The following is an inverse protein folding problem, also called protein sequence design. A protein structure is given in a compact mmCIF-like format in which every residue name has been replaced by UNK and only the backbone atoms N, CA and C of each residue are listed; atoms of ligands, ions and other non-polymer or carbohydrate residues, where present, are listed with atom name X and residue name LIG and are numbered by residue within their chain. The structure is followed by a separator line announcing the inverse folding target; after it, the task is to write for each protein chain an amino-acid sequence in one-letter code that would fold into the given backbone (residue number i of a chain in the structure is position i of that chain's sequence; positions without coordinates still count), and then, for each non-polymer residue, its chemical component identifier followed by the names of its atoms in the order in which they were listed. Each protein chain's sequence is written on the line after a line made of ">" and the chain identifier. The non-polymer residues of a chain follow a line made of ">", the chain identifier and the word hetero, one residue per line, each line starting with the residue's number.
data_IF_951543011360
#
_entry.id   IF_951543011360
#
_cell.length_a   1.000
_cell.length_b   1.000
_cell.length_c   1.000
_cell.angle_alpha   90.00
_cell.angle_beta   90.00
_cell.angle_gamma   90.00
#
_symmetry.space_group_name_H-M   'P 1'
#
loop_
_entity.id
_entity.type
_entity.pdbx_description
1 polymer ?
#
# COMPACT_ATOMS: atom_id res chain seq x y z
N UNK A 1 -79.29 -1.11 -41.21
CA UNK A 1 -78.07 -1.78 -41.81
C UNK A 1 -77.17 -0.77 -42.72
N UNK A 2 -76.96 0.28 -43.50
CA UNK A 2 -75.93 0.83 -44.12
C UNK A 2 -75.29 1.71 -43.00
N UNK A 3 -75.95 2.29 -42.61
CA UNK A 3 -75.85 3.60 -41.20
C UNK A 3 -75.06 2.88 -40.19
N UNK A 4 -75.42 1.76 -39.57
CA UNK A 4 -75.24 0.94 -38.49
C UNK A 4 -73.94 0.17 -38.85
N UNK A 5 -73.68 -0.29 -39.83
CA UNK A 5 -72.60 -0.84 -40.82
C UNK A 5 -71.26 0.32 -40.29
N UNK A 6 -71.30 1.33 -41.27
CA UNK A 6 -70.37 2.39 -41.23
C UNK A 6 -70.37 3.03 -39.58
N UNK A 7 -70.89 2.99 -38.51
CA UNK A 7 -70.98 3.07 -37.31
C UNK A 7 -69.95 2.31 -36.96
N UNK A 8 -70.29 1.07 -37.00
CA UNK A 8 -69.53 -0.20 -36.63
C UNK A 8 -67.77 -0.26 -37.33
N UNK A 9 -67.89 0.23 -38.21
CA UNK A 9 -66.49 0.53 -39.08
C UNK A 9 -66.01 1.46 -38.18
N UNK A 10 -66.36 2.62 -38.20
CA UNK A 10 -65.82 3.78 -37.32
C UNK A 10 -65.27 3.86 -36.01
N UNK A 11 -65.98 2.58 -35.27
CA UNK A 11 -65.45 2.45 -34.19
C UNK A 11 -64.66 1.43 -34.23
N UNK A 12 -64.49 0.84 -35.00
CA UNK A 12 -63.01 -0.04 -35.16
C UNK A 12 -62.24 0.33 -35.60
N UNK A 13 -62.10 1.27 -36.17
CA UNK A 13 -60.60 2.20 -36.73
C UNK A 13 -60.59 3.19 -35.31
N UNK A 14 -61.51 3.67 -34.90
CA UNK A 14 -60.89 4.60 -33.52
C UNK A 14 -60.19 3.48 -32.76
N UNK A 15 -60.99 1.94 -32.40
CA UNK A 15 -60.03 1.25 -31.61
C UNK A 15 -58.63 0.94 -31.54
N UNK A 16 -58.61 0.46 -33.11
CA UNK A 16 -57.62 0.75 -33.72
C UNK A 16 -56.43 1.62 -33.29
N UNK A 17 -56.97 2.97 -34.00
CA UNK A 17 -56.11 4.24 -33.81
C UNK A 17 -56.26 4.35 -32.40
N UNK A 18 -56.78 4.37 -31.34
CA UNK A 18 -56.34 3.81 -29.60
C UNK A 18 -54.73 3.07 -29.77
N UNK A 19 -55.09 1.17 -30.15
CA UNK A 19 -54.60 0.68 -29.62
C UNK A 19 -53.35 0.77 -30.07
N UNK A 20 -52.66 1.11 -31.59
CA UNK A 20 -52.16 1.80 -31.58
C UNK A 20 -50.71 2.73 -31.12
N UNK A 21 -51.80 3.61 -30.35
CA UNK A 21 -50.88 4.79 -29.33
C UNK A 21 -50.44 4.57 -28.48
N UNK A 22 -51.98 3.75 -27.56
CA UNK A 22 -51.56 2.94 -26.51
C UNK A 22 -50.14 1.87 -26.47
N UNK A 23 -49.66 1.28 -27.67
CA UNK A 23 -49.07 0.64 -27.62
C UNK A 23 -47.68 1.17 -27.89
N UNK A 24 -47.51 2.51 -29.09
CA UNK A 24 -46.52 3.07 -28.74
C UNK A 24 -46.34 4.00 -27.84
N UNK A 25 -47.15 4.39 -27.27
CA UNK A 25 -46.83 4.70 -25.52
C UNK A 25 -46.30 4.36 -24.61
N UNK A 26 -46.75 2.76 -24.49
CA UNK A 26 -46.13 1.41 -23.53
C UNK A 26 -44.84 0.61 -23.92
N UNK A 27 -45.20 0.63 -25.55
CA UNK A 27 -43.31 0.31 -25.92
C UNK A 27 -42.30 1.33 -25.35
N UNK A 28 -42.55 3.09 -25.28
CA UNK A 28 -41.78 3.79 -25.00
C UNK A 28 -41.36 4.10 -23.68
N UNK A 29 -42.54 3.77 -22.40
CA UNK A 29 -42.15 4.36 -21.27
C UNK A 29 -41.70 2.76 -20.56
N UNK A 30 -42.47 1.75 -21.15
CA UNK A 30 -42.04 0.47 -19.97
C UNK A 30 -40.86 -0.22 -20.66
N UNK A 31 -40.81 -1.28 -21.77
CA UNK A 31 -40.24 -1.96 -22.73
C UNK A 31 -38.73 -1.79 -22.85
N UNK A 32 -38.72 -0.36 -23.87
CA UNK A 32 -37.05 0.23 -23.91
C UNK A 32 -36.24 0.30 -22.80
N UNK A 33 -36.59 0.72 -21.53
CA UNK A 33 -35.75 0.85 -20.42
C UNK A 33 -34.97 -0.76 -20.19
N UNK A 34 -36.47 -1.38 -20.15
CA UNK A 34 -35.77 -2.98 -19.53
C UNK A 34 -34.53 -3.37 -20.76
N UNK A 35 -35.08 -3.06 -21.85
CA UNK A 35 -34.40 -3.78 -23.48
C UNK A 35 -32.61 -3.04 -23.18
N UNK A 36 -32.27 -1.87 -22.73
CA UNK A 36 -31.53 -1.35 -22.29
C UNK A 36 -30.56 -1.94 -21.51
N UNK A 37 -31.18 -1.62 -19.94
CA UNK A 37 -30.36 -2.62 -18.94
C UNK A 37 -30.13 -4.10 -19.04
N UNK A 38 -31.16 -4.64 -20.00
CA UNK A 38 -30.97 -6.15 -20.23
C UNK A 38 -29.42 -6.16 -21.28
N UNK A 39 -29.26 -5.32 -22.06
CA UNK A 39 -27.96 -5.43 -23.04
C UNK A 39 -27.10 -4.93 -22.29
N UNK A 40 -27.09 -3.52 -21.36
CA UNK A 40 -26.22 -3.58 -20.39
C UNK A 40 -25.63 -4.30 -19.52
N UNK A 41 -26.62 -5.43 -19.28
CA UNK A 41 -26.53 -6.78 -18.18
C UNK A 41 -25.57 -7.81 -19.28
N UNK A 42 -25.98 -7.91 -19.89
CA UNK A 42 -25.05 -8.90 -21.10
C UNK A 42 -23.68 -8.65 -21.20
N UNK A 43 -23.96 -7.08 -21.65
CA UNK A 43 -22.36 -6.86 -21.84
C UNK A 43 -21.48 -7.13 -20.32
N UNK A 44 -22.17 -6.22 -19.00
CA UNK A 44 -21.37 -6.70 -17.75
C UNK A 44 -20.83 -8.50 -17.69
N UNK A 45 -22.16 -9.47 -18.18
CA UNK A 45 -21.56 -10.90 -17.74
C UNK A 45 -20.20 -11.00 -18.92
N UNK A 46 -20.40 -10.19 -19.92
CA UNK A 46 -18.94 -10.68 -21.07
C UNK A 46 -17.54 -10.01 -20.54
N UNK A 47 -17.40 -9.40 -19.37
CA UNK A 47 -16.54 -9.18 -18.50
C UNK A 47 -16.24 -7.48 -18.82
N UNK A 48 -16.93 -6.69 -19.69
CA UNK A 48 -16.55 -5.41 -19.86
C UNK A 48 -17.03 -4.54 -18.36
N UNK A 49 -16.33 -4.34 -17.37
CA UNK A 49 -17.33 -3.88 -16.04
C UNK A 49 -17.07 -2.07 -16.08
N UNK A 50 -17.07 -1.72 -17.55
CA UNK A 50 -16.95 -0.33 -17.42
C UNK A 50 -18.26 0.55 -17.48
N UNK A 51 -18.23 1.22 -15.88
CA UNK A 51 -19.94 1.98 -15.32
C UNK A 51 -20.58 2.79 -16.37
N UNK A 52 -21.55 2.29 -17.39
CA UNK A 52 -22.69 3.03 -17.74
C UNK A 52 -23.73 3.46 -17.49
N UNK A 53 -23.99 4.45 -16.88
CA UNK A 53 -25.43 4.90 -15.94
C UNK A 53 -26.75 4.64 -17.11
N UNK A 54 -27.79 3.77 -17.03
CA UNK A 54 -28.70 4.14 -17.69
C UNK A 54 -29.77 5.36 -16.96
N UNK A 55 -30.05 6.58 -17.90
CA UNK A 55 -30.82 7.12 -17.24
C UNK A 55 -32.12 7.17 -17.44
N UNK A 56 -33.05 7.27 -15.89
CA UNK A 56 -34.58 7.33 -16.13
C UNK A 56 -35.15 8.56 -15.79
N UNK A 57 -35.80 9.05 -16.01
CA UNK A 57 -37.05 9.87 -15.32
C UNK A 57 -37.95 9.52 -14.54
N UNK A 58 -38.15 8.55 -14.62
CA UNK A 58 -39.24 7.39 -13.62
C UNK A 58 -38.99 7.56 -12.20
N UNK A 59 -40.01 7.69 -11.30
CA UNK A 59 -39.64 7.74 -9.96
C UNK A 59 -41.03 6.23 -9.83
N UNK A 60 -40.92 5.40 -10.63
CA UNK A 60 -41.77 4.24 -10.29
C UNK A 60 -40.82 3.15 -10.10
N UNK A 61 -41.25 2.47 -9.74
CA UNK A 61 -40.54 0.83 -9.53
C UNK A 61 -39.39 0.64 -10.67
N UNK A 62 -39.86 0.96 -11.96
CA UNK A 62 -38.66 1.13 -12.65
C UNK A 62 -37.30 1.68 -12.59
N UNK A 63 -37.77 3.10 -11.81
CA UNK A 63 -37.07 3.88 -11.48
C UNK A 63 -35.51 3.08 -10.43
N UNK A 64 -36.40 2.74 -9.68
CA UNK A 64 -35.87 2.18 -8.13
C UNK A 64 -34.72 0.91 -8.80
N UNK A 65 -35.54 0.27 -9.90
CA UNK A 65 -34.59 -1.00 -10.36
C UNK A 65 -33.27 -0.17 -10.87
N UNK A 66 -33.41 0.89 -11.78
CA UNK A 66 -32.05 1.29 -12.54
C UNK A 66 -31.58 2.15 -11.47
N UNK A 67 -31.77 2.31 -10.72
CA UNK A 67 -30.89 3.49 -9.51
C UNK A 67 -30.22 1.95 -8.49
N UNK A 68 -30.51 1.18 -8.65
CA UNK A 68 -30.25 -0.44 -7.79
C UNK A 68 -29.05 -1.43 -8.84
N UNK A 69 -29.76 -0.89 -9.81
CA UNK A 69 -28.70 -1.72 -11.12
C UNK A 69 -27.05 -0.69 -11.61
N UNK A 70 -27.44 0.46 -11.29
CA UNK A 70 -26.53 1.59 -11.37
C UNK A 70 -25.30 1.43 -10.25
N UNK A 71 -25.71 1.18 -9.12
CA UNK A 71 -25.07 0.93 -7.50
C UNK A 71 -24.44 0.09 -7.45
N UNK A 72 -25.29 -0.90 -7.81
CA UNK A 72 -24.33 -2.54 -8.06
C UNK A 72 -23.19 -2.77 -9.11
N UNK A 73 -23.72 -1.89 -10.48
CA UNK A 73 -22.42 -2.06 -11.56
C UNK A 73 -21.54 -1.10 -10.78
N UNK A 74 -21.41 0.36 -10.72
CA UNK A 74 -20.16 1.27 -9.81
C UNK A 74 -19.25 0.12 -8.66
N UNK A 75 -20.44 -0.62 -7.60
CA UNK A 75 -19.64 -1.04 -6.79
C UNK A 75 -18.61 -2.36 -7.55
N UNK A 76 -19.49 -2.97 -8.20
CA UNK A 76 -18.52 -4.34 -9.22
C UNK A 76 -17.17 -3.37 -9.87
N UNK A 77 -17.68 -2.41 -10.44
CA UNK A 77 -16.27 -1.75 -11.15
C UNK A 77 -15.47 -1.72 -10.17
N UNK A 78 -15.59 -1.16 -9.47
CA UNK A 78 -14.70 -0.83 -8.36
C UNK A 78 -13.98 -1.75 -7.54
N UNK A 79 -14.62 -3.10 -7.45
CA UNK A 79 -13.93 -3.86 -6.97
C UNK A 79 -13.03 -4.90 -7.64
N UNK A 80 -13.41 -4.67 -9.22
CA UNK A 80 -12.60 -5.15 -10.32
C UNK A 80 -11.74 -4.41 -10.24
N UNK A 81 -11.21 -3.08 -9.98
CA UNK A 81 -10.62 -2.14 -10.17
C UNK A 81 -9.34 -2.44 -9.50
N UNK A 82 -9.80 -2.30 -8.03
CA UNK A 82 -9.33 -2.85 -7.07
C UNK A 82 -8.14 -4.46 -6.95
N UNK A 83 -9.29 -4.92 -6.87
CA UNK A 83 -8.36 -6.58 -7.77
C UNK A 83 -7.46 -6.20 -8.69
N UNK A 84 -7.59 -6.15 -9.68
CA UNK A 84 -6.76 -5.60 -10.92
C UNK A 84 -5.50 -4.81 -10.47
N UNK A 85 -5.81 -4.16 -9.67
CA UNK A 85 -4.63 -3.16 -9.02
C UNK A 85 -3.88 -4.17 -8.07
N UNK A 86 -4.87 -5.46 -6.74
CA UNK A 86 -3.84 -5.97 -6.27
C UNK A 86 -3.06 -7.01 -7.12
N UNK A 87 -3.71 -7.24 -8.64
CA UNK A 87 -3.02 -8.42 -9.01
C UNK A 87 -1.74 -7.84 -10.05
N UNK A 88 -1.94 -6.66 -10.21
CA UNK A 88 -0.75 -6.31 -11.61
C UNK A 88 0.26 -5.65 -10.25
N UNK A 89 0.06 -5.00 -8.90
CA UNK A 89 1.34 -5.16 -7.53
C UNK A 89 1.94 -6.66 -6.98
N UNK A 90 0.94 -7.75 -7.44
CA UNK A 90 1.35 -8.51 -6.39
C UNK A 90 2.30 -9.36 -8.10
N UNK A 91 1.95 -9.30 -9.06
CA UNK A 91 2.64 -9.49 -10.31
C UNK A 91 4.55 -8.92 -10.36
N UNK A 92 4.21 -7.62 -10.04
CA UNK A 92 5.79 -6.76 -10.02
C UNK A 92 6.55 -7.12 -8.88
N UNK A 93 5.77 -7.57 -7.76
CA UNK A 93 6.39 -8.23 -6.79
C UNK A 93 6.96 -9.47 -6.90
N UNK A 94 6.53 -10.04 -7.36
CA UNK A 94 6.88 -11.77 -7.89
C UNK A 94 8.21 -11.59 -8.86
N UNK A 95 8.03 -10.74 -9.75
CA UNK A 95 9.28 -10.32 -10.91
C UNK A 95 10.33 -9.48 -10.11
N UNK A 96 10.00 -8.44 -8.92
CA UNK A 96 11.27 -7.86 -8.42
C UNK A 96 11.99 -9.10 -7.34
N UNK A 97 11.23 -9.75 -6.93
CA UNK A 97 11.92 -10.21 -5.32
C UNK A 97 12.50 -11.66 -6.37
N UNK A 98 12.10 -12.39 -7.99
CA UNK A 98 12.46 -13.34 -8.26
C UNK A 98 13.80 -12.22 -9.35
N UNK A 99 14.09 -11.33 -9.16
CA UNK A 99 15.30 -10.56 -10.03
C UNK A 99 16.43 -10.83 -8.61
N UNK A 100 15.81 -9.83 -7.91
CA UNK A 100 16.95 -9.78 -6.39
C UNK A 100 17.09 -11.27 -5.90
N UNK A 101 16.57 -12.34 -6.28
CA UNK A 101 17.00 -13.47 -5.70
C UNK A 101 17.93 -14.43 -6.41
N UNK A 102 18.07 -13.90 -7.61
CA UNK A 102 18.37 -14.35 -8.82
C UNK A 102 19.98 -13.77 -8.85
N UNK A 103 20.50 -12.92 -8.42
CA UNK A 103 21.88 -12.31 -8.45
C UNK A 103 22.31 -13.38 -7.38
N UNK A 104 22.33 -12.96 -5.81
CA UNK A 104 23.16 -13.98 -5.23
C UNK A 104 23.09 -15.43 -5.20
N UNK A 105 21.78 -15.77 -5.80
CA UNK A 105 22.05 -17.23 -6.10
C UNK A 105 23.18 -17.45 -7.69
N UNK A 106 23.02 -16.75 -8.37
CA UNK A 106 24.50 -16.61 -9.35
C UNK A 106 25.80 -16.65 -9.10
N UNK A 107 26.08 -15.56 -7.95
CA UNK A 107 27.10 -15.56 -7.29
C UNK A 107 27.83 -17.00 -6.76
N UNK A 108 26.65 -17.54 -5.95
CA UNK A 108 26.61 -18.53 -5.19
C UNK A 108 26.83 -19.43 -6.03
N UNK A 109 26.49 -20.09 -7.41
CA UNK A 109 26.98 -20.52 -8.31
C UNK A 109 27.68 -20.51 -8.78
N UNK A 110 28.95 -19.63 -9.06
CA UNK A 110 29.82 -19.02 -9.62
C UNK A 110 30.95 -19.83 -9.05
N UNK A 111 30.89 -18.96 -7.11
CA UNK A 111 32.30 -19.60 -6.29
C UNK A 111 31.86 -21.27 -5.76
N UNK A 112 30.64 -21.88 -6.10
CA UNK A 112 30.54 -22.62 -5.85
C UNK A 112 31.53 -23.74 -7.27
N UNK A 113 31.56 -23.34 -8.74
CA UNK A 113 31.77 -23.61 -9.58
C UNK A 113 33.77 -23.65 -9.41
N UNK A 114 33.88 -22.88 -8.50
CA UNK A 114 35.20 -21.69 -8.69
C UNK A 114 35.83 -22.88 -7.75
N UNK A 115 35.30 -23.39 -6.32
CA UNK A 115 35.62 -24.61 -5.59
C UNK A 115 35.42 -25.97 -6.00
N UNK A 116 34.72 -26.34 -7.18
CA UNK A 116 35.04 -27.50 -7.83
C UNK A 116 35.85 -27.58 -8.76
N UNK A 117 36.59 -26.86 -9.17
CA UNK A 117 37.08 -26.58 -10.38
C UNK A 117 39.07 -26.89 -9.90
N UNK A 118 38.72 -25.72 -8.57
CA UNK A 118 40.09 -25.47 -8.44
C UNK A 118 40.47 -26.90 -7.71
N UNK A 119 41.66 -27.72 -7.88
CA UNK A 119 42.13 -28.65 -7.16
C UNK A 119 42.85 -27.45 -5.60
N UNK A 120 41.60 -27.73 -4.85
CA UNK A 120 41.93 -26.10 -3.88
C UNK A 120 42.69 -26.62 -2.65
N UNK A 121 44.07 -26.53 -3.16
CA UNK A 121 44.84 -26.79 -1.81
C UNK A 121 45.57 -25.43 -1.50
N UNK A 122 45.29 -24.43 -2.10
CA UNK A 122 45.32 -22.80 -1.44
C UNK A 122 44.02 -22.47 -0.47
N UNK A 123 44.76 -22.38 0.77
CA UNK A 123 43.50 -22.42 1.38
C UNK A 123 43.17 -20.57 1.89
N UNK A 124 43.33 -20.01 1.25
CA UNK A 124 43.05 -18.54 0.92
C UNK A 124 42.28 -18.45 -0.16
N UNK A 125 42.15 -19.09 -1.27
CA UNK A 125 41.31 -18.89 -1.83
C UNK A 125 39.70 -19.51 -1.55
N UNK A 126 39.71 -20.67 -0.41
CA UNK A 126 38.73 -21.84 -0.24
C UNK A 126 38.08 -20.66 0.62
N UNK A 127 38.48 -20.09 1.73
CA UNK A 127 38.53 -19.28 2.81
C UNK A 127 37.32 -18.10 2.48
N UNK A 128 38.16 -17.23 1.01
CA UNK A 128 37.64 -16.09 0.41
C UNK A 128 35.94 -16.47 -0.06
N UNK A 129 36.32 -18.02 -0.95
CA UNK A 129 35.08 -18.44 -1.27
C UNK A 129 33.39 -18.84 -0.56
N UNK A 130 33.97 -19.39 0.86
CA UNK A 130 33.86 -19.73 1.94
C UNK A 130 32.71 -18.45 2.25
N UNK A 131 33.84 -17.25 2.73
CA UNK A 131 33.11 -15.92 3.23
C UNK A 131 32.15 -15.19 2.41
N UNK A 132 32.34 -15.47 0.92
CA UNK A 132 31.46 -14.83 0.22
C UNK A 132 30.45 -15.96 -0.27
N UNK A 133 30.13 -17.28 0.24
CA UNK A 133 28.90 -17.94 -0.07
C UNK A 133 27.92 -17.67 1.30
N UNK A 134 28.88 -17.64 2.89
CA UNK A 134 28.13 -17.54 3.84
C UNK A 134 27.61 -15.75 3.77
N UNK A 135 28.23 -14.24 3.55
CA UNK A 135 27.72 -13.26 3.02
C UNK A 135 26.35 -13.06 2.32
N UNK A 136 26.72 -14.43 1.02
CA UNK A 136 25.18 -14.01 -0.08
C UNK A 136 23.95 -14.91 0.51
N UNK A 137 23.94 -15.72 1.61
CA UNK A 137 23.14 -16.76 2.15
C UNK A 137 22.56 -15.73 3.68
N UNK A 138 23.44 -15.12 3.89
CA UNK A 138 22.59 -14.60 4.74
C UNK A 138 21.91 -13.10 4.06
N UNK A 139 22.29 -12.46 3.22
CA UNK A 139 21.94 -12.04 2.17
C UNK A 139 20.38 -12.36 2.07
N UNK A 140 20.21 -13.37 1.58
CA UNK A 140 19.57 -14.03 1.07
C UNK A 140 17.97 -14.46 1.93
N UNK A 141 18.65 -14.49 3.50
CA UNK A 141 17.63 -14.58 4.65
C UNK A 141 17.21 -13.61 4.75
N UNK A 142 17.84 -12.42 4.83
CA UNK A 142 17.21 -11.24 5.38
C UNK A 142 16.23 -10.43 4.39
N UNK A 143 16.58 -11.18 2.98
CA UNK A 143 15.42 -10.50 1.88
C UNK A 143 14.22 -11.52 2.17
N UNK A 144 14.76 -12.47 2.21
CA UNK A 144 13.37 -13.34 2.07
C UNK A 144 12.68 -12.96 3.63
N UNK A 145 12.82 -12.79 4.70
CA UNK A 145 12.62 -11.89 5.87
C UNK A 145 11.91 -10.67 5.69
N UNK A 146 12.66 -9.83 5.02
CA UNK A 146 11.81 -8.70 4.66
C UNK A 146 10.51 -8.94 3.82
N UNK A 147 10.69 -9.81 2.92
CA UNK A 147 8.99 -9.90 1.99
C UNK A 147 8.14 -10.55 2.83
N UNK A 148 8.69 -11.45 3.59
CA UNK A 148 7.57 -12.29 4.26
C UNK A 148 6.67 -10.94 5.15
N UNK A 149 7.48 -10.11 5.90
CA UNK A 149 7.27 -8.62 6.70
C UNK A 149 6.29 -7.96 5.35
N UNK A 150 6.56 -7.28 4.52
CA UNK A 150 6.29 -7.12 3.98
C UNK A 150 4.77 -7.64 3.60
N UNK A 151 4.64 -8.68 2.64
CA UNK A 151 3.74 -9.65 2.48
C UNK A 151 2.34 -9.89 3.58
N UNK A 152 2.44 -9.49 5.16
CA UNK A 152 2.01 -9.62 5.90
C UNK A 152 1.43 -8.23 5.92
N UNK A 153 2.12 -7.29 6.08
CA UNK A 153 1.78 -5.48 6.21
C UNK A 153 0.64 -5.18 5.22
N UNK A 154 0.88 -6.05 3.39
CA UNK A 154 0.47 -5.80 2.35
C UNK A 154 -1.20 -6.20 2.40
N UNK A 155 -1.57 -7.67 3.50
CA UNK A 155 -2.41 -8.02 3.85
C UNK A 155 -4.00 -6.89 4.56
N UNK A 156 -5.20 -6.65 4.19
CA UNK A 156 -6.07 -6.22 4.98
C UNK A 156 -6.69 -6.90 6.22
N UNK A 157 -5.91 -7.26 6.39
CA UNK A 157 -6.38 -8.12 8.20
C UNK A 157 -6.20 -7.27 9.27
N UNK A 158 -7.23 -6.96 10.08
CA UNK A 158 -7.49 -6.44 11.56
C UNK A 158 -5.58 -6.25 12.06
N UNK A 159 -5.86 -5.25 12.64
CA UNK A 159 -4.40 -5.03 13.17
C UNK A 159 -5.06 -5.15 14.53
N UNK A 160 -4.21 -5.78 15.41
CA UNK A 160 -4.66 -6.25 17.28
C UNK A 160 -4.12 -4.61 17.44
N UNK A 161 -4.55 -3.51 17.14
CA UNK A 161 -4.29 -2.10 17.51
C UNK A 161 -5.13 -2.16 19.10
N UNK A 162 -4.09 -1.67 19.87
CA UNK A 162 -4.10 -1.04 21.45
C UNK A 162 -3.68 -0.21 21.47
N UNK A 163 -3.66 0.91 22.73
CA UNK A 163 -2.77 2.39 23.19
C UNK A 163 -1.57 2.13 23.27
N UNK A 164 -0.74 2.24 23.13
CA UNK A 164 0.78 1.97 22.88
C UNK A 164 1.93 3.56 22.94
N UNK A 165 2.72 3.47 23.92
CA UNK A 165 3.66 4.36 23.98
C UNK A 165 4.41 4.25 23.11
N UNK A 166 4.79 5.67 22.15
CA UNK A 166 5.73 5.96 20.94
C UNK A 166 7.00 5.82 21.57
N UNK A 167 7.12 6.14 22.98
CA UNK A 167 8.47 6.24 22.90
C UNK A 167 9.34 5.01 23.69
N UNK A 168 8.31 4.28 24.28
CA UNK A 168 8.54 3.03 24.65
C UNK A 168 9.40 2.36 23.37
N UNK A 169 7.98 1.90 22.46
CA UNK A 169 8.37 1.15 21.07
C UNK A 169 9.50 1.73 20.29
N UNK A 170 9.82 3.05 20.46
CA UNK A 170 11.07 3.82 19.95
C UNK A 170 12.48 3.42 20.65
N UNK A 171 12.21 3.15 22.10
CA UNK A 171 13.27 2.86 22.98
C UNK A 171 13.92 1.61 22.25
N UNK A 172 12.68 0.39 22.29
CA UNK A 172 12.95 -0.83 22.02
C UNK A 172 13.87 -1.11 20.86
N UNK A 173 13.37 -0.63 19.42
CA UNK A 173 13.59 -0.21 18.45
C UNK A 173 15.18 -0.28 17.85
N UNK A 174 15.42 0.87 18.59
CA UNK A 174 16.71 2.00 18.68
C UNK A 174 17.57 0.51 19.53
N UNK A 175 17.24 -0.04 20.82
CA UNK A 175 18.14 -1.07 21.26
C UNK A 175 18.29 -2.42 20.67
N UNK A 176 17.59 -2.62 19.70
CA UNK A 176 17.71 -3.65 18.85
C UNK A 176 18.37 -3.69 17.61
N UNK A 177 18.23 -2.40 17.24
CA UNK A 177 19.25 -2.08 15.97
C UNK A 177 20.80 -1.81 16.45
N UNK A 178 20.63 -0.76 17.50
CA UNK A 178 22.22 -0.48 18.05
C UNK A 178 23.23 -2.13 18.27
N UNK A 179 21.92 -2.94 18.76
CA UNK A 179 22.54 -4.42 19.40
C UNK A 179 23.43 -5.20 18.38
N UNK A 180 22.39 -4.85 17.12
CA UNK A 180 22.49 -5.81 15.52
C UNK A 180 23.76 -5.54 15.17
N UNK A 181 24.21 -3.79 14.94
CA UNK A 181 24.82 -3.28 13.91
C UNK A 181 25.43 -2.35 14.40
N UNK A 182 25.92 -2.48 15.66
CA UNK A 182 26.61 -1.09 16.36
C UNK A 182 25.77 0.54 15.85
N UNK A 183 26.87 1.25 16.25
CA UNK A 183 26.23 2.56 15.84
C UNK A 183 25.70 3.71 17.02
N UNK A 184 26.34 5.05 17.03
CA UNK A 184 25.62 5.69 18.09
C UNK A 184 24.75 6.44 17.44
N UNK A 185 23.25 5.72 18.66
CA UNK A 185 22.22 6.34 18.68
C UNK A 185 21.53 7.34 19.73
N UNK A 186 20.81 8.38 19.82
CA UNK A 186 20.51 9.06 20.48
C UNK A 186 19.00 8.98 20.53
N UNK A 187 18.25 8.90 21.38
CA UNK A 187 16.88 8.95 21.54
C UNK A 187 16.59 10.06 22.13
N UNK A 188 15.75 10.92 22.12
CA UNK A 188 15.04 12.12 22.62
C UNK A 188 13.64 11.77 22.53
N UNK A 189 13.25 11.90 23.83
CA UNK A 189 11.69 11.82 24.05
C UNK A 189 11.38 12.50 24.36
N UNK A 190 9.61 13.30 24.52
CA UNK A 190 9.56 14.37 25.06
C UNK A 190 8.05 13.67 25.93
N UNK A 191 7.81 13.44 26.66
CA UNK A 191 6.59 12.44 27.82
C UNK A 191 6.40 11.31 27.11
N UNK A 192 5.55 11.06 27.18
CA UNK A 192 4.67 9.54 26.92
C UNK A 192 3.57 9.61 25.89
N UNK A 193 4.22 10.16 24.20
CA UNK A 193 2.76 10.19 23.69
C UNK A 193 2.46 8.69 23.26
N UNK A 194 1.00 8.75 23.63
CA UNK A 194 0.24 7.39 23.10
C UNK A 194 -0.57 7.78 21.46
N UNK A 195 -0.33 6.07 20.74
CA UNK A 195 -1.09 6.31 19.58
C UNK A 195 -2.22 4.85 19.52
N UNK A 196 -3.25 4.83 18.79
CA UNK A 196 -3.55 3.67 19.03
C UNK A 196 -3.48 2.42 17.97
N UNK A 197 -2.54 1.54 17.78
CA UNK A 197 -2.11 0.79 16.69
C UNK A 197 -1.40 -0.35 17.49
N UNK A 198 -0.72 -1.08 16.28
CA UNK A 198 0.04 -2.28 16.16
C UNK A 198 1.10 -2.10 17.14
N UNK A 199 1.82 -2.39 17.97
CA UNK A 199 3.30 -2.59 18.73
C UNK A 199 3.98 -2.73 17.73
N UNK A 200 3.71 -3.88 17.06
CA UNK A 200 5.10 -4.67 16.06
C UNK A 200 5.04 -3.94 14.71
N UNK A 201 3.57 -3.30 14.38
CA UNK A 201 3.94 -2.25 13.19
C UNK A 201 4.82 -1.41 13.40
N UNK A 202 4.10 -0.66 14.75
CA UNK A 202 5.23 0.63 15.06
C UNK A 202 6.57 0.35 15.43
N UNK A 203 7.05 -0.88 15.77
CA UNK A 203 8.58 -1.03 16.01
C UNK A 203 8.80 -1.38 14.65
N UNK A 204 8.51 -2.21 13.69
CA UNK A 204 8.80 -2.35 12.81
C UNK A 204 9.17 -0.95 11.63
N UNK A 205 8.62 -0.18 11.60
CA UNK A 205 8.38 1.06 11.56
C UNK A 205 9.36 1.85 11.25
N UNK A 206 9.49 2.07 12.49
CA UNK A 206 10.79 2.46 13.44
C UNK A 206 12.36 1.96 13.08
N UNK A 207 12.26 0.93 13.29
CA UNK A 207 13.40 0.02 13.16
C UNK A 207 14.09 -0.23 12.04
N UNK A 208 13.37 -0.20 11.06
CA UNK A 208 13.70 0.05 9.61
C UNK A 208 14.29 1.22 9.42
N UNK A 209 14.00 2.46 10.08
CA UNK A 209 13.81 3.65 9.75
C UNK A 209 15.68 3.92 10.34
N UNK A 210 15.60 3.40 11.67
CA UNK A 210 17.07 3.77 12.44
C UNK A 210 18.15 2.73 11.78
N UNK A 211 17.59 1.35 11.24
CA UNK A 211 18.46 0.78 10.45
C UNK A 211 18.97 1.31 9.36
N UNK A 212 18.06 1.58 8.62
CA UNK A 212 18.54 2.80 7.39
C UNK A 212 19.61 3.66 7.44
N UNK A 213 19.41 4.94 8.92
CA UNK A 213 19.59 5.93 9.33
C UNK A 213 21.17 5.61 9.60
N UNK A 214 21.37 4.44 10.58
CA UNK A 214 22.71 3.45 10.94
C UNK A 214 23.86 3.00 9.39
N UNK A 215 22.75 2.79 8.50
CA UNK A 215 23.23 1.79 7.27
C UNK A 215 23.80 3.32 6.45
N UNK A 216 23.23 4.04 6.42
CA UNK A 216 23.69 5.24 5.25
C UNK A 216 24.18 6.68 5.90
N UNK A 217 23.88 6.72 7.07
CA UNK A 217 24.95 8.17 8.35
C UNK A 217 26.27 7.72 8.22
N UNK A 218 26.84 7.27 6.80
CA UNK A 218 28.66 8.15 7.25
C UNK A 218 29.04 7.39 8.62
N UNK A 219 28.83 6.55 9.67
CA UNK A 219 28.93 6.76 10.64
C UNK A 219 28.19 8.02 11.90
N UNK A 220 27.87 9.17 10.91
CA UNK A 220 27.63 10.11 12.23
C UNK A 220 26.38 9.44 13.11
N UNK A 221 26.21 9.96 14.16
CA UNK A 221 25.27 9.65 15.20
C UNK A 221 23.75 9.84 15.41
N UNK A 222 23.13 9.30 15.28
CA UNK A 222 21.99 8.78 14.55
C UNK A 222 20.68 9.19 15.54
N UNK A 223 19.84 10.68 14.85
CA UNK A 223 19.12 11.38 16.05
C UNK A 223 17.29 10.86 15.85
N UNK A 224 16.74 9.77 17.24
CA UNK A 224 15.67 9.87 16.79
C UNK A 224 15.00 10.42 17.98
N UNK A 225 13.91 11.19 17.29
CA UNK A 225 12.94 12.07 18.52
C UNK A 225 11.56 12.11 18.15
N UNK A 226 11.45 11.45 19.80
CA UNK A 226 9.62 11.20 19.88
C UNK A 226 8.77 12.64 20.35
N UNK A 227 7.77 12.97 19.51
CA UNK A 227 7.26 14.19 20.58
C UNK A 227 5.71 14.15 19.82
N UNK A 228 4.94 14.55 20.79
CA UNK A 228 3.24 15.09 20.84
C UNK A 228 3.01 16.23 19.50
N UNK A 229 2.85 16.32 18.57
CA UNK A 229 2.81 17.74 17.56
C UNK A 229 1.47 18.06 17.15
N UNK A 230 0.37 18.21 17.68
CA UNK A 230 -0.61 18.71 17.46
C UNK A 230 -1.87 17.60 17.71
N UNK A 231 -2.45 16.85 16.53
CA UNK A 231 -2.90 15.82 16.44
C UNK A 231 -2.41 14.35 15.64
N UNK A 232 -0.52 14.81 15.89
CA UNK A 232 -0.10 13.54 15.71
C UNK A 232 0.79 13.58 16.48
N UNK A 233 1.55 12.01 16.72
CA UNK A 233 2.44 11.59 17.55
C UNK A 233 3.51 11.49 16.07
N UNK A 234 4.80 12.21 16.59
CA UNK A 234 5.83 12.40 15.72
C UNK A 234 7.13 11.87 15.82
N UNK A 235 7.21 10.57 15.23
CA UNK A 235 8.91 10.13 15.41
C UNK A 235 9.52 10.54 14.19
N UNK A 236 10.95 10.87 14.62
CA UNK A 236 11.88 11.59 13.56
C UNK A 236 12.97 10.62 13.47
N UNK A 237 13.80 10.24 12.32
CA UNK A 237 14.80 9.44 12.29
C UNK A 237 16.05 11.03 11.52
N UNK A 238 17.09 11.21 12.20
CA UNK A 238 18.03 12.32 11.15
C UNK A 238 19.21 11.31 11.25
N UNK A 239 19.70 11.55 9.72
CA UNK A 239 21.15 10.80 9.99
C UNK A 239 21.50 12.11 9.11
N UNK A 240 23.38 11.82 9.29
CA UNK A 240 24.43 12.72 8.78
C UNK A 240 24.56 11.81 7.59
N UNK A 241 24.01 11.42 6.51
CA UNK A 241 24.42 10.58 5.32
C UNK A 241 24.50 11.74 3.95
N UNK A 242 24.45 10.97 2.81
CA UNK A 242 24.72 11.64 1.69
C UNK A 242 23.80 12.82 1.18
N UNK A 243 22.93 12.56 1.68
CA UNK A 243 21.46 12.95 1.21
C UNK A 243 20.59 12.11 0.31
N UNK A 244 19.66 12.62 -0.11
CA UNK A 244 18.77 11.97 -1.01
C UNK A 244 18.48 13.21 -2.54
N UNK A 245 19.19 12.29 -3.61
CA UNK A 245 18.70 13.50 -4.51
C UNK A 245 17.60 14.09 -5.18
N UNK A 246 16.96 15.16 -5.52
CA UNK A 246 15.83 15.46 -5.73
C UNK A 246 14.78 14.06 -6.82
N UNK A 247 15.92 13.85 -7.99
CA UNK A 247 15.14 12.98 -8.53
C UNK A 247 14.67 11.77 -8.28
N UNK A 248 15.41 11.30 -6.84
CA UNK A 248 15.15 9.90 -5.97
C UNK A 248 14.20 10.41 -4.91
N UNK A 249 13.88 11.16 -4.25
CA UNK A 249 13.19 11.23 -3.24
C UNK A 249 11.79 11.25 -3.59
N UNK A 250 10.82 10.97 -4.56
CA UNK A 250 9.64 10.28 -4.70
C UNK A 250 9.40 8.99 -4.64
N UNK A 251 10.72 8.46 -4.88
CA UNK A 251 10.62 6.99 -5.26
C UNK A 251 11.57 5.96 -4.56
N UNK A 252 12.20 6.51 -3.54
CA UNK A 252 12.96 6.17 -2.10
C UNK A 252 11.62 5.15 -1.66
N UNK A 253 10.52 5.37 -1.53
CA UNK A 253 9.51 4.34 -0.88
C UNK A 253 9.33 3.33 -2.01
N UNK A 254 9.69 3.54 -2.88
CA UNK A 254 9.40 2.29 -3.89
C UNK A 254 10.07 1.09 -3.54
N UNK A 255 9.42 -0.01 -3.75
CA UNK A 255 9.66 -1.45 -3.29
C UNK A 255 11.36 -1.38 -4.32
N UNK A 256 12.25 -2.76 -3.57
CA UNK A 256 13.35 -2.41 -4.79
C UNK A 256 14.27 -1.66 -5.24
N UNK A 257 14.05 -0.03 -4.92
CA UNK A 257 14.35 1.10 -5.14
C UNK A 257 15.51 0.79 -4.50
N UNK A 258 16.93 1.47 -5.12
CA UNK A 258 18.07 1.43 -4.75
C UNK A 258 18.76 2.94 -5.20
N UNK A 259 19.26 4.01 -4.44
CA UNK A 259 19.73 5.06 -5.19
C UNK A 259 21.12 4.74 -6.24
N UNK A 260 21.76 5.50 -7.20
CA UNK A 260 22.27 5.21 -8.24
C UNK A 260 24.04 5.19 -7.27
N UNK A 261 24.11 6.51 -6.01
CA UNK A 261 25.23 6.27 -5.77
C UNK A 261 25.31 5.53 -3.97
N UNK A 262 24.42 5.07 -3.96
CA UNK A 262 24.50 4.51 -2.60
C UNK A 262 25.55 2.98 -2.63
N UNK A 263 26.15 2.51 -3.47
CA UNK A 263 27.30 1.39 -3.49
C UNK A 263 27.09 0.48 -2.86
N UNK A 264 28.25 -0.90 -2.10
CA UNK A 264 28.29 -1.71 -2.01
C UNK A 264 27.68 -1.96 -0.89
N UNK A 265 26.90 -0.94 -0.09
CA UNK A 265 25.93 -0.78 0.84
C UNK A 265 24.81 -2.10 0.86
N UNK A 266 24.87 -2.98 2.07
CA UNK A 266 23.95 -4.43 1.85
C UNK A 266 22.48 -3.59 2.50
N UNK A 267 21.24 -3.54 1.19
CA UNK A 267 19.89 -3.32 1.06
C UNK A 267 19.68 -3.91 0.49
N UNK A 268 18.21 -4.12 0.54
CA UNK A 268 17.34 -4.78 -0.65
C UNK A 268 16.48 -3.82 -0.89
N UNK A 269 16.35 -2.36 -0.62
CA UNK A 269 15.51 -1.51 -1.23
C UNK A 269 14.44 -2.04 -0.21
N UNK A 270 13.73 -2.76 0.31
CA UNK A 270 12.58 -2.87 0.87
C UNK A 270 12.22 -2.05 2.00
N UNK A 271 13.13 -1.93 2.84
CA UNK A 271 13.09 -1.03 3.86
C UNK A 271 12.03 0.14 4.34
N UNK A 272 11.98 1.08 2.96
CA UNK A 272 11.36 2.00 3.08
C UNK A 272 9.96 1.89 2.89
N UNK A 273 9.84 0.87 1.96
CA UNK A 273 8.62 0.37 1.24
C UNK A 273 7.99 -0.30 3.23
N UNK A 274 8.60 -0.87 3.85
CA UNK A 274 8.22 -1.37 4.74
C UNK A 274 7.35 -0.76 6.05
N UNK A 275 8.03 0.90 5.77
CA UNK A 275 7.98 1.42 6.96
C UNK A 275 6.31 2.10 5.97
N UNK A 276 6.35 2.48 4.84
CA UNK A 276 5.59 2.97 4.52
C UNK A 276 3.84 2.06 4.84
N UNK A 277 3.97 0.79 4.39
CA UNK A 277 3.13 -0.34 4.15
C UNK A 277 2.43 -0.11 6.11
N UNK A 278 3.95 -0.32 7.20
CA UNK A 278 3.18 -0.48 8.20
C UNK A 278 3.05 0.97 8.84
N UNK A 279 3.47 2.03 8.84
CA UNK A 279 2.73 3.52 9.51
C UNK A 279 1.41 3.64 8.70
N UNK A 280 1.29 2.95 7.40
CA UNK A 280 -0.03 2.89 6.77
C UNK A 280 -1.32 2.43 7.51
N UNK A 281 -0.81 1.16 8.50
CA UNK A 281 -1.98 0.40 8.99
C UNK A 281 -1.88 0.95 10.60
N UNK A 282 -1.11 1.99 10.99
CA UNK A 282 -1.60 2.60 11.31
C UNK A 282 -2.61 3.83 11.42
N UNK A 283 -3.10 4.18 10.60
CA UNK A 283 -3.81 5.31 10.44
C UNK A 283 -2.37 6.70 9.77
N UNK A 284 -1.54 6.14 9.99
CA UNK A 284 -0.52 7.12 9.72
C UNK A 284 0.24 7.54 8.68
N UNK A 285 1.19 8.24 8.00
CA UNK A 285 2.42 8.28 7.01
C UNK A 285 3.66 8.93 7.57
N UNK A 286 4.26 8.58 6.50
CA UNK A 286 5.78 8.78 6.42
C UNK A 286 6.24 9.66 5.65
N UNK A 287 7.18 10.54 5.81
CA UNK A 287 7.52 11.60 4.79
C UNK A 287 9.12 11.91 5.21
N UNK A 288 9.94 12.44 4.07
CA UNK A 288 10.91 12.72 3.94
C UNK A 288 11.31 14.76 4.09
N UNK A 289 11.16 14.72 5.38
CA UNK A 289 11.54 16.43 5.99
C UNK A 289 13.10 16.83 5.43
N UNK A 290 13.68 16.58 5.16
CA UNK A 290 15.15 16.85 5.25
C UNK A 290 15.92 15.39 4.40
N UNK A 291 16.40 16.41 3.06
CA UNK A 291 17.44 14.91 1.96
C UNK A 291 18.92 15.65 1.58
N UNK A 292 19.21 16.55 2.25
CA UNK A 292 20.36 17.73 2.15
C UNK A 292 21.74 16.59 2.26
N UNK A 293 22.88 16.75 1.93
CA UNK A 293 23.86 16.45 2.28
C UNK A 293 24.14 16.67 3.46
N UNK A 294 24.69 15.46 4.61
CA UNK A 294 24.99 15.65 6.11
C UNK A 294 23.65 16.00 6.96
N UNK A 295 22.53 15.78 6.15
CA UNK A 295 21.34 15.92 7.06
C UNK A 295 20.45 15.16 6.44
N UNK A 296 19.81 13.83 6.56
CA UNK A 296 18.66 13.24 6.00
C UNK A 296 17.69 13.00 6.66
N UNK A 297 16.48 13.35 7.18
CA UNK A 297 15.25 13.37 8.14
C UNK A 297 14.38 12.88 7.77
N UNK A 298 13.81 11.52 7.80
CA UNK A 298 12.80 10.90 7.49
C UNK A 298 11.71 11.19 8.70
N UNK A 299 10.09 11.29 8.92
CA UNK A 299 9.41 12.08 9.88
C UNK A 299 8.06 10.66 9.78
N UNK A 300 7.77 9.94 10.56
CA UNK A 300 6.80 9.35 10.81
C UNK A 300 5.33 10.22 11.66
N UNK A 301 4.05 10.30 11.05
CA UNK A 301 3.07 11.21 11.70
C UNK A 301 2.01 9.58 11.86
N UNK A 302 1.62 9.60 12.91
CA UNK A 302 0.97 9.07 14.04
C UNK A 302 -0.41 9.52 14.30
N UNK A 303 -1.91 9.56 14.25
CA UNK A 303 -2.79 10.68 14.95
C UNK A 303 -2.34 9.92 16.44
N UNK A 304 -2.33 10.73 16.94
CA UNK A 304 -2.43 10.83 18.89
C UNK A 304 -4.05 9.94 19.34
N UNK A 305 -3.76 9.29 20.12
CA UNK A 305 -4.81 8.63 21.10
C UNK A 305 -5.29 9.48 21.59
N UNK A 306 -6.59 9.85 21.49
CA UNK A 306 -7.31 11.10 22.52
C UNK A 306 -7.30 11.04 23.90
N UNK A 307 -7.12 9.57 24.38
CA UNK A 307 -7.09 9.31 25.78
C UNK A 307 -6.48 10.29 27.03
N UNK A 308 -5.49 11.08 26.15
CA UNK A 308 -4.47 11.52 27.73
C UNK A 308 -4.64 13.16 27.33
N UNK A 309 -5.35 13.94 26.43
CA UNK A 309 -5.74 15.47 25.99
C UNK A 309 -6.48 16.03 26.71
N UNK A 310 -7.17 15.25 27.81
CA UNK A 310 -7.80 16.04 28.66
C UNK A 310 -7.52 16.33 30.44
N UNK A 311 -5.84 15.58 30.63
CA UNK A 311 -5.30 16.00 31.75
C UNK A 311 -4.94 17.68 31.61
N UNK A 312 -4.31 17.85 31.22
CA UNK A 312 -3.68 19.05 31.04
C UNK A 312 -4.30 20.52 31.23
N UNK A 313 -5.37 20.69 31.86
CA UNK A 313 -5.91 21.79 32.13
C UNK A 313 -5.34 22.37 33.08
N UNK A 314 -4.71 23.46 33.34
CA UNK A 314 -4.23 24.25 34.34
C UNK A 314 -5.09 24.39 35.62
N UNK A 315 -5.21 24.19 36.57
CA UNK A 315 -6.12 24.94 37.55
C UNK A 315 -5.74 26.13 37.80
N UNK A 316 -6.28 27.15 37.36
CA UNK A 316 -6.38 28.42 37.67
C UNK A 316 -7.26 28.53 39.24
N UNK A 317 -6.50 28.48 40.22
CA UNK A 317 -6.74 29.06 41.68
C UNK A 317 -6.12 30.32 41.72
#
# INVERSE_FOLDING_TARGET
>A
IRSDLMLLAASLVVALVIAWFLGRWFSGLAIRPLLTVTDELRRFASGDFTPRPVRTKDRDELGSLIAAYNGATVKVAEAFAERRNVEEHMRRFVADAGHELRTPLTVIDGYLQILRKARTDDPGVRERALSTLQAQTARMRALVERLIVLARLERPEPSESTTVDVAEIAADAVAGVTSARGGEVVLQTSGSPTVVADAADLHEAIGNLVDNAVKYGNGSTVVVSVAADGRDVVVRVTDGGPGIPPAERERVFERFFRGEDRGDIDGSGLGLAIVQHAVARCGGRVVLESADPGRTTFALHVPASRSRMRDATPLNV
#
